data_IF_111800043223
#
_entry.id   IF_111800043223
#
_cell.length_a   1.000
_cell.length_b   1.000
_cell.length_c   1.000
_cell.angle_alpha   90.00
_cell.angle_beta   90.00
_cell.angle_gamma   90.00
#
_symmetry.space_group_name_H-M   'P 1'
#
loop_
_entity.id
_entity.type
_entity.pdbx_description
1 polymer ?
#
# COMPACT_ATOMS: atom_id res chain seq x y z
N UNK A 1 15.89 2.81 36.01
CA UNK A 1 14.34 3.22 34.95
C UNK A 1 15.08 3.41 33.85
N UNK A 2 14.82 2.17 32.65
CA UNK A 2 15.37 1.98 31.58
C UNK A 2 14.32 3.36 30.95
N UNK A 3 15.14 4.25 29.80
CA UNK A 3 14.17 4.80 29.27
C UNK A 3 13.05 4.96 28.37
N UNK A 4 12.12 5.27 28.31
CA UNK A 4 11.19 5.35 27.83
C UNK A 4 10.87 5.12 25.90
N UNK A 5 10.82 4.13 25.75
CA UNK A 5 11.33 4.04 24.17
C UNK A 5 10.33 4.95 23.53
N UNK A 6 10.39 5.96 22.50
CA UNK A 6 9.46 6.56 22.37
C UNK A 6 9.00 5.92 20.41
N UNK A 7 7.90 6.00 19.93
CA UNK A 7 7.22 5.55 19.06
C UNK A 7 6.82 6.54 18.04
N UNK A 8 7.30 6.59 16.38
CA UNK A 8 6.67 7.22 15.56
C UNK A 8 5.84 6.33 14.68
N UNK A 9 4.51 6.83 14.65
CA UNK A 9 3.26 6.33 13.86
C UNK A 9 3.31 6.82 12.83
N UNK A 10 3.55 6.56 11.75
CA UNK A 10 3.11 7.04 9.97
C UNK A 10 2.21 6.54 9.28
N UNK A 11 1.08 7.31 9.10
CA UNK A 11 0.52 6.85 7.78
C UNK A 11 0.97 6.71 6.67
N UNK A 12 0.89 6.07 5.47
CA UNK A 12 1.27 6.08 4.31
C UNK A 12 0.90 6.73 3.15
N UNK A 13 -0.22 6.34 2.85
CA UNK A 13 -0.98 7.40 1.52
C UNK A 13 -1.61 8.32 1.77
N UNK A 14 -1.13 9.31 0.42
CA UNK A 14 -1.11 11.12 1.23
C UNK A 14 -0.24 11.48 1.79
N UNK A 15 0.33 10.37 2.84
CA UNK A 15 1.40 10.97 3.99
C UNK A 15 2.92 10.75 3.71
N UNK A 16 3.57 9.77 3.26
CA UNK A 16 4.75 9.52 3.44
C UNK A 16 5.16 9.29 1.49
N UNK A 17 3.94 8.80 0.91
CA UNK A 17 3.62 9.04 -0.61
C UNK A 17 2.51 9.98 -1.39
N UNK A 18 2.88 10.30 -2.16
CA UNK A 18 1.87 11.95 -2.38
C UNK A 18 0.89 11.30 -2.97
N UNK A 19 0.70 9.98 -3.58
CA UNK A 19 -0.38 8.71 -3.95
C UNK A 19 -1.04 7.98 -3.20
N UNK A 20 -2.53 7.55 -3.61
CA UNK A 20 -3.16 5.93 -3.30
C UNK A 20 -2.33 4.61 -3.82
N UNK A 21 -1.90 3.82 -2.52
CA UNK A 21 -0.64 3.01 -3.45
C UNK A 21 -1.86 2.31 -3.95
N UNK A 22 -2.87 1.82 -3.24
CA UNK A 22 -4.00 0.67 -3.72
C UNK A 22 -4.53 1.09 -5.21
N UNK A 23 -4.74 2.26 -5.02
CA UNK A 23 -5.79 3.04 -6.56
C UNK A 23 -4.44 2.75 -7.63
N UNK A 24 -3.06 3.62 -7.37
CA UNK A 24 -1.94 2.84 -8.17
C UNK A 24 -1.45 1.79 -8.76
N UNK A 25 -1.54 0.52 -7.39
CA UNK A 25 -1.43 -0.55 -7.78
C UNK A 25 -2.74 -1.28 -8.75
N UNK A 26 -4.08 -0.94 -8.72
CA UNK A 26 -4.66 -0.72 -9.40
C UNK A 26 -4.70 -0.82 -10.81
N UNK A 27 -4.31 0.67 -11.10
CA UNK A 27 -3.95 1.08 -12.39
C UNK A 27 -2.47 0.28 -12.93
N UNK A 28 -1.51 0.29 -12.37
CA UNK A 28 -0.39 -0.87 -12.63
C UNK A 28 -0.96 -1.74 -13.25
N UNK A 29 -1.65 -2.66 -12.33
CA UNK A 29 -2.96 -3.97 -12.97
C UNK A 29 -3.36 -3.70 -14.49
N UNK A 30 -3.72 -3.00 -14.56
CA UNK A 30 -4.65 -2.55 -15.95
C UNK A 30 -3.42 -2.28 -17.51
N UNK A 31 -1.89 -1.80 -16.89
CA UNK A 31 -0.93 -1.05 -17.60
C UNK A 31 -0.40 -2.59 -18.10
N UNK A 32 -0.92 -4.10 -17.22
CA UNK A 32 -0.19 -4.82 -17.54
C UNK A 32 -1.20 -5.92 -18.30
N UNK A 33 -2.04 -5.20 -18.58
CA UNK A 33 -3.16 -6.19 -19.34
C UNK A 33 -3.99 -7.24 -18.09
N UNK A 34 -3.69 -7.14 -16.77
CA UNK A 34 -4.41 -8.22 -16.33
C UNK A 34 -5.99 -7.65 -15.42
N UNK A 35 -6.28 -6.65 -15.91
CA UNK A 35 -7.89 -5.72 -15.54
C UNK A 35 -8.03 -5.06 -16.53
N UNK A 36 -9.43 -5.69 -17.38
CA UNK A 36 -9.97 -4.45 -18.26
C UNK A 36 -10.30 -2.90 -17.45
N UNK A 37 -9.52 -2.32 -18.64
CA UNK A 37 -9.78 -0.55 -17.36
C UNK A 37 -10.84 0.02 -17.33
N UNK A 38 -11.96 -0.58 -18.11
CA UNK A 38 -13.37 0.42 -18.10
C UNK A 38 -13.81 -0.40 -17.03
N UNK A 39 -14.36 -1.83 -16.89
CA UNK A 39 -14.90 -1.98 -15.48
C UNK A 39 -13.89 -1.52 -14.48
N UNK A 40 -12.61 -2.14 -13.76
CA UNK A 40 -12.26 -1.44 -13.41
C UNK A 40 -12.30 0.01 -12.83
N UNK A 41 -12.06 1.33 -13.60
CA UNK A 41 -12.23 2.21 -13.47
C UNK A 41 -14.04 2.40 -12.70
N UNK A 42 -14.96 1.74 -13.38
CA UNK A 42 -16.61 2.01 -12.66
C UNK A 42 -16.44 1.24 -11.34
N UNK A 43 -16.07 0.56 -11.31
CA UNK A 43 -16.10 -0.62 -9.75
C UNK A 43 -15.07 -0.24 -9.48
N UNK A 44 -14.36 0.72 -8.73
CA UNK A 44 -13.20 1.86 -8.25
C UNK A 44 -13.95 2.73 -7.98
N UNK A 45 -14.60 3.72 -8.62
CA UNK A 45 -15.15 4.24 -8.52
C UNK A 45 -16.67 4.90 -7.88
N UNK A 46 -17.21 3.39 -7.92
CA UNK A 46 -18.48 3.02 -7.15
C UNK A 46 -17.81 2.69 -5.80
N UNK A 47 -17.15 2.26 -5.25
CA UNK A 47 -16.41 1.57 -3.98
C UNK A 47 -15.85 3.41 -3.47
N UNK A 48 -15.21 4.04 -4.45
CA UNK A 48 -15.06 5.25 -3.48
C UNK A 48 -15.84 6.18 -3.72
N UNK A 49 -16.97 6.40 -3.95
CA UNK A 49 -18.46 6.93 -3.50
C UNK A 49 -19.33 5.85 -2.39
N UNK A 50 -18.88 4.88 -2.22
CA UNK A 50 -19.37 4.41 -0.94
C UNK A 50 -18.53 4.43 0.23
N UNK A 51 -17.16 4.59 0.15
CA UNK A 51 -16.13 4.96 0.98
C UNK A 51 -16.68 6.81 1.66
N UNK A 52 -17.07 7.26 0.86
CA UNK A 52 -16.98 9.33 1.08
C UNK A 52 -18.62 8.99 2.06
N UNK A 53 -19.61 8.39 1.37
CA UNK A 53 -21.00 8.26 1.72
C UNK A 53 -21.09 7.36 3.31
N UNK A 54 -19.49 6.62 3.69
CA UNK A 54 -19.49 5.88 4.69
C UNK A 54 -20.07 4.38 4.86
N UNK A 55 -20.18 4.22 3.30
CA UNK A 55 -21.64 2.67 3.52
C UNK A 55 -20.69 1.52 2.68
N UNK A 56 -18.70 1.60 2.52
CA UNK A 56 -17.93 0.86 2.21
C UNK A 56 -18.27 -0.26 1.98
N UNK A 57 -18.50 -1.54 2.19
CA UNK A 57 -18.44 -2.73 2.13
C UNK A 57 -17.07 -3.58 2.04
N UNK A 58 -16.46 -3.23 3.31
CA UNK A 58 -14.89 -3.55 2.99
C UNK A 58 -14.65 -4.81 3.10
N UNK A 59 -15.29 -5.94 2.99
CA UNK A 59 -15.21 -7.37 2.23
C UNK A 59 -15.03 -7.09 0.62
N UNK A 60 -16.34 -6.61 0.14
CA UNK A 60 -16.43 -6.23 -1.24
C UNK A 60 -15.37 -5.74 -1.64
N UNK A 61 -15.09 -4.57 -1.48
CA UNK A 61 -14.18 -3.87 -1.53
C UNK A 61 -12.79 -4.69 -1.48
N UNK A 62 -12.21 -5.06 -0.50
CA UNK A 62 -11.05 -6.08 -0.54
C UNK A 62 -10.88 -6.99 -1.71
N UNK A 63 -12.53 -8.17 -1.86
CA UNK A 63 -12.46 -8.97 -3.08
C UNK A 63 -11.94 -8.24 -4.34
N UNK A 64 -12.59 -7.34 -4.20
CA UNK A 64 -12.05 -6.60 -5.42
C UNK A 64 -10.83 -5.83 -5.84
N UNK A 65 -9.85 -5.74 -4.50
CA UNK A 65 -8.74 -4.81 -4.26
C UNK A 65 -7.61 -5.88 -4.83
N UNK A 66 -8.12 -7.12 -4.09
CA UNK A 66 -7.15 -8.56 -4.47
C UNK A 66 -7.50 -8.89 -5.58
N UNK A 67 -8.41 -9.12 -6.30
CA UNK A 67 -9.18 -9.66 -7.65
C UNK A 67 -7.61 -9.92 -8.61
N UNK A 68 -7.17 -9.67 -9.09
CA UNK A 68 -6.09 -9.15 -10.21
C UNK A 68 -4.60 -10.30 -9.59
N UNK A 69 -4.48 -9.95 -8.16
CA UNK A 69 -3.19 -11.24 -7.79
C UNK A 69 -3.78 -12.56 -7.46
N UNK A 70 -4.97 -12.33 -7.36
CA UNK A 70 -6.14 -14.05 -6.57
C UNK A 70 -5.42 -14.62 -8.62
N UNK A 71 -6.32 -13.96 -9.32
CA UNK A 71 -5.96 -14.42 -10.69
C UNK A 71 -4.64 -14.91 -11.30
N UNK A 72 -3.74 -14.04 -11.36
CA UNK A 72 -2.39 -14.34 -11.94
C UNK A 72 -1.48 -15.34 -10.91
N UNK A 73 -1.96 -15.46 -9.85
CA UNK A 73 -1.29 -16.40 -8.79
C UNK A 73 -0.01 -15.41 -8.70
N UNK A 74 0.93 -16.48 -7.25
CA UNK A 74 1.35 -15.73 -6.19
C UNK A 74 2.91 -15.24 -7.51
N UNK A 75 3.63 -15.89 -7.85
CA UNK A 75 4.59 -15.78 -9.59
C UNK A 75 4.80 -14.30 -10.21
N UNK A 76 3.65 -14.48 -10.81
CA UNK A 76 3.08 -13.20 -11.50
C UNK A 76 3.01 -11.92 -10.59
N UNK A 77 1.84 -12.01 -9.31
CA UNK A 77 1.89 -10.93 -8.61
C UNK A 77 3.02 -10.83 -8.01
N UNK A 78 3.91 -11.25 -7.72
CA UNK A 78 5.37 -10.96 -6.99
C UNK A 78 6.30 -9.98 -8.24
N UNK A 79 6.26 -9.85 -9.29
CA UNK A 79 7.23 -10.24 -10.24
C UNK A 79 6.57 -8.52 -10.41
N UNK A 80 4.59 -8.26 -10.74
CA UNK A 80 4.07 -7.44 -11.07
C UNK A 80 4.25 -6.35 -10.25
N UNK A 81 4.30 -6.48 -8.66
CA UNK A 81 4.84 -5.90 -7.82
C UNK A 81 6.27 -5.17 -7.28
N UNK A 82 7.34 -6.32 -7.67
CA UNK A 82 8.40 -5.30 -8.23
C UNK A 82 8.87 -4.23 -9.22
N UNK A 83 7.43 -4.92 -10.26
CA UNK A 83 7.70 -3.73 -11.83
C UNK A 83 6.96 -2.26 -11.16
N UNK A 84 5.69 -2.78 -10.26
CA UNK A 84 5.12 -1.51 -9.40
C UNK A 84 5.99 -0.33 -9.25
N UNK A 85 6.51 -1.40 -8.05
CA UNK A 85 7.77 -0.44 -7.28
C UNK A 85 8.89 0.41 -7.67
N UNK A 86 9.67 -0.50 -8.71
CA UNK A 86 10.43 0.39 -9.60
C UNK A 86 9.50 1.24 -10.74
N UNK A 87 8.69 1.31 -11.22
CA UNK A 87 8.17 1.85 -12.47
C UNK A 87 7.14 3.51 -11.55
N UNK A 88 6.31 2.95 -10.14
CA UNK A 88 5.31 4.06 -10.12
C UNK A 88 6.48 4.19 -8.50
N UNK A 89 6.10 3.36 -7.59
CA UNK A 89 6.58 3.59 -5.86
C UNK A 89 7.89 4.72 -5.98
N UNK A 90 8.88 3.98 -6.16
CA UNK A 90 10.36 4.61 -6.48
C UNK A 90 10.22 5.96 -6.94
N UNK A 91 9.85 6.31 -8.20
CA UNK A 91 9.80 7.40 -8.43
C UNK A 91 8.88 8.49 -7.83
N UNK A 92 7.64 8.27 -6.76
CA UNK A 92 6.59 8.79 -6.38
C UNK A 92 7.19 9.53 -4.90
N UNK A 93 8.23 8.47 -4.09
CA UNK A 93 8.76 8.62 -2.97
C UNK A 93 9.20 10.03 -2.80
N UNK A 94 9.35 10.91 -2.12
CA UNK A 94 10.23 12.18 -1.73
C UNK A 94 11.34 12.17 -0.94
N UNK A 95 11.91 12.90 -1.05
CA UNK A 95 13.55 13.21 -0.54
C UNK A 95 12.83 13.18 1.19
N UNK A 96 11.78 14.38 1.34
CA UNK A 96 11.44 15.19 1.80
C UNK A 96 10.84 13.92 3.28
N UNK A 97 10.02 12.94 2.88
CA UNK A 97 9.13 12.18 3.66
C UNK A 97 10.67 10.91 4.04
N UNK A 98 11.40 10.57 3.13
CA UNK A 98 12.62 9.52 3.21
C UNK A 98 13.58 10.43 4.43
N UNK A 99 13.67 11.79 4.53
CA UNK A 99 14.48 12.35 5.84
C UNK A 99 13.58 12.14 6.97
N UNK A 100 12.58 12.43 7.21
CA UNK A 100 11.49 12.59 8.35
C UNK A 100 11.39 11.28 8.39
N UNK A 101 11.71 10.55 7.85
CA UNK A 101 11.49 8.53 8.91
C UNK A 101 12.36 8.18 9.23
N UNK A 102 14.11 8.67 8.49
CA UNK A 102 15.41 8.79 8.77
C UNK A 102 15.83 9.56 10.14
N UNK A 103 14.88 10.47 10.21
CA UNK A 103 15.20 11.46 11.10
C UNK A 103 14.97 10.70 12.58
N UNK A 104 13.48 10.00 12.72
CA UNK A 104 12.89 9.68 13.42
C UNK A 104 14.22 8.35 14.11
N UNK A 105 14.37 7.32 12.89
CA UNK A 105 15.43 6.56 13.14
C UNK A 105 16.51 6.46 14.03
N UNK A 106 17.24 7.72 13.51
CA UNK A 106 18.65 8.41 14.28
C UNK A 106 18.28 8.56 15.66
N UNK A 107 17.23 9.25 16.11
CA UNK A 107 16.78 9.63 17.08
C UNK A 107 16.22 8.45 18.43
N UNK A 108 16.78 7.29 17.46
CA UNK A 108 16.63 6.02 18.30
C UNK A 108 14.97 5.77 18.38
N UNK A 109 14.12 6.40 18.07
CA UNK A 109 12.48 6.08 17.57
C UNK A 109 12.23 4.90 16.92
N UNK A 110 10.76 4.27 17.82
CA UNK A 110 10.72 3.21 17.23
C UNK A 110 9.94 3.35 15.69
N UNK A 111 10.03 3.50 14.29
CA UNK A 111 8.97 3.87 13.46
C UNK A 111 8.11 2.66 13.08
N UNK A 112 6.91 3.20 13.34
CA UNK A 112 5.79 2.37 12.62
C UNK A 112 4.97 2.55 11.31
N UNK A 113 4.89 2.10 10.41
CA UNK A 113 3.90 2.34 9.44
C UNK A 113 2.20 1.76 9.81
N UNK A 114 0.98 2.70 9.42
CA UNK A 114 0.04 1.95 9.76
C UNK A 114 -0.81 2.49 9.02
N UNK A 115 -1.39 1.55 8.05
CA UNK A 115 -2.29 1.61 6.87
C UNK A 115 -3.52 1.25 6.55
N UNK A 116 -4.36 1.23 5.76
CA UNK A 116 -5.68 0.69 5.65
C UNK A 116 -5.25 -0.34 4.39
N UNK A 117 -4.09 0.31 3.35
CA UNK A 117 -4.04 -0.73 2.23
C UNK A 117 -3.00 -1.78 2.18
N UNK A 118 -3.50 -2.85 1.74
CA UNK A 118 -3.20 -4.24 1.93
C UNK A 118 -1.63 -4.65 2.03
N UNK A 119 -1.08 -5.62 2.75
CA UNK A 119 0.01 -5.82 3.18
C UNK A 119 1.02 -6.32 2.03
N UNK A 120 0.16 -6.82 0.75
CA UNK A 120 0.93 -6.92 -0.33
C UNK A 120 1.63 -5.66 -0.62
N UNK A 121 0.48 -5.19 -0.70
CA UNK A 121 0.88 -3.49 -1.93
C UNK A 121 2.53 -2.79 -1.12
N UNK A 122 1.72 -2.41 0.33
CA UNK A 122 2.75 -2.08 1.17
C UNK A 122 3.63 -2.32 1.56
N UNK A 123 3.95 -3.59 2.06
CA UNK A 123 5.02 -4.26 2.61
C UNK A 123 6.47 -3.96 1.49
N UNK A 124 6.41 -3.77 0.45
CA UNK A 124 7.92 -3.84 0.09
C UNK A 124 7.91 -1.64 -0.26
N UNK A 125 7.22 -1.25 0.00
CA UNK A 125 7.09 0.57 0.33
C UNK A 125 7.65 0.57 1.34
N UNK A 126 7.02 0.06 2.85
CA UNK A 126 7.23 0.55 4.10
C UNK A 126 8.91 -0.12 3.87
N UNK A 127 9.51 -0.93 3.60
CA UNK A 127 11.19 -1.66 3.04
C UNK A 127 11.63 -0.31 2.63
N UNK A 128 11.09 0.54 1.50
CA UNK A 128 11.94 1.58 0.77
C UNK A 128 11.96 2.69 1.78
N UNK A 129 10.95 2.60 3.05
CA UNK A 129 11.42 3.94 4.03
C UNK A 129 12.45 3.05 5.00
N UNK A 130 13.21 1.83 5.16
CA UNK A 130 13.52 0.70 5.73
C UNK A 130 12.77 0.70 7.14
N UNK A 131 11.62 0.60 7.28
CA UNK A 131 10.85 0.31 7.95
C UNK A 131 9.75 -1.30 7.85
N UNK A 132 10.43 -2.03 8.81
CA UNK A 132 10.48 -2.79 9.26
C UNK A 132 8.59 -3.24 10.05
N UNK A 133 7.83 -2.61 11.04
CA UNK A 133 7.15 -2.71 11.39
C UNK A 133 5.58 -2.35 10.67
N UNK A 134 4.85 -2.44 10.04
CA UNK A 134 3.46 -2.59 9.20
C UNK A 134 2.86 -2.87 9.96
N UNK A 135 1.53 -1.71 10.30
CA UNK A 135 0.52 -2.51 10.74
C UNK A 135 -0.43 -1.90 9.48
N UNK A 136 -0.11 -2.95 8.64
CA UNK A 136 -1.46 -2.75 7.49
C UNK A 136 -2.68 -3.74 7.47
N UNK A 137 -3.97 -3.98 6.33
CA UNK A 137 -4.85 -4.94 6.39
C UNK A 137 -4.15 -6.54 6.07
N UNK A 138 -3.77 -7.26 6.75
CA UNK A 138 -3.58 -8.33 6.41
C UNK A 138 -4.62 -9.15 5.28
N UNK A 139 -3.75 -9.72 4.46
CA UNK A 139 -4.75 -11.20 3.35
C UNK A 139 -4.87 -12.24 4.43
N UNK A 140 -5.47 -13.38 4.23
CA UNK A 140 -5.56 -14.42 3.99
C UNK A 140 -5.30 -14.94 2.89
N UNK A 141 -4.28 -16.01 2.86
CA UNK A 141 -3.72 -17.26 1.87
C UNK A 141 -4.47 -18.47 2.77
N UNK A 142 -4.42 -19.04 1.46
CA UNK A 142 -4.29 -20.64 1.01
C UNK A 142 -3.35 -21.36 1.81
N UNK A 143 -3.86 -22.08 3.04
CA UNK A 143 -2.93 -22.95 3.29
C UNK A 143 -2.35 -24.11 2.74
#
# INVERSE_FOLDING_TARGET
MSPLKKIALFDLDHTLIPFDSDHAWGEHTISLGWRDPVDFKRRNDEFFEQYRAGTLDLRQYMRFATEAIRAQGASKSIAGHESFMRTVVQNGIKKEALALVQGHQQAGHEVVIVTATNEFVTRPIAAAFGVSELIAVELARDS
#
